data_IF_945312628530
#
_entry.id   IF_945312628530
#
_cell.length_a   1.000
_cell.length_b   1.000
_cell.length_c   1.000
_cell.angle_alpha   90.00
_cell.angle_beta   90.00
_cell.angle_gamma   90.00
#
_symmetry.space_group_name_H-M   'P 1'
#
loop_
_entity.id
_entity.type
_entity.pdbx_description
1 polymer ?
#
# COMPACT_ATOMS: atom_id res chain seq x y z
N UNK A 1 -0.93 -8.53 -17.50
CA UNK A 1 -0.52 -8.12 -16.33
C UNK A 1 -1.87 -6.68 -16.18
N UNK A 2 -2.47 -6.86 -14.94
CA UNK A 2 -3.38 -5.82 -14.94
C UNK A 2 -2.96 -4.57 -13.92
N UNK A 3 -3.86 -3.92 -13.73
CA UNK A 3 -3.27 -2.83 -12.87
C UNK A 3 -4.63 -2.51 -11.54
N UNK A 4 -3.78 -2.76 -10.41
CA UNK A 4 -4.47 -2.64 -9.19
C UNK A 4 -4.13 -1.39 -8.45
N UNK A 5 -5.16 -0.43 -8.44
CA UNK A 5 -5.01 0.50 -7.80
C UNK A 5 -5.64 0.71 -6.34
N UNK A 6 -4.87 0.82 -5.29
CA UNK A 6 -4.85 1.37 -4.31
C UNK A 6 -5.27 2.92 -3.82
N UNK A 7 -6.04 3.13 -3.69
CA UNK A 7 -6.86 4.57 -3.28
C UNK A 7 -6.14 4.65 -1.28
N UNK A 8 -5.81 5.42 -1.15
CA UNK A 8 -4.86 6.17 0.47
C UNK A 8 -5.94 7.18 0.52
N UNK A 9 -6.24 7.59 1.73
CA UNK A 9 -7.46 8.22 2.40
C UNK A 9 -7.20 8.25 4.08
N UNK A 10 -7.33 9.34 4.60
CA UNK A 10 -6.84 9.71 5.83
C UNK A 10 -8.31 8.91 6.87
N UNK A 11 -8.05 8.47 7.74
CA UNK A 11 -8.84 7.31 8.56
C UNK A 11 -9.43 8.44 9.54
N UNK A 12 -10.61 9.50 8.88
CA UNK A 12 -11.29 10.64 9.74
C UNK A 12 -10.68 11.59 10.47
N UNK A 13 -10.12 11.52 11.35
CA UNK A 13 -9.46 12.56 12.00
C UNK A 13 -8.14 12.19 12.98
N UNK A 14 -8.10 10.86 12.70
CA UNK A 14 -6.77 10.00 13.03
C UNK A 14 -5.61 10.35 11.95
N UNK A 15 -4.47 9.57 12.66
CA UNK A 15 -3.09 9.71 12.06
C UNK A 15 -3.14 8.13 11.53
N UNK A 16 -3.92 7.46 10.90
CA UNK A 16 -4.37 6.35 10.57
C UNK A 16 -4.89 6.49 9.46
N UNK A 17 -4.17 5.89 8.10
CA UNK A 17 -5.09 5.89 6.70
C UNK A 17 -6.01 4.66 6.81
N UNK A 18 -7.29 4.68 5.98
CA UNK A 18 -8.09 4.00 5.38
C UNK A 18 -7.40 3.53 3.63
N UNK A 19 -7.84 2.19 3.61
CA UNK A 19 -7.63 1.68 1.82
C UNK A 19 -8.93 1.15 1.40
N UNK A 20 -8.53 1.39 0.08
CA UNK A 20 -9.69 0.39 -0.57
C UNK A 20 -8.97 0.59 -2.12
N UNK A 21 -9.18 -0.62 -3.32
CA UNK A 21 -8.68 -0.75 -4.19
C UNK A 21 -10.01 -1.06 -5.49
N UNK A 22 -9.19 -0.97 -6.58
CA UNK A 22 -10.46 -1.01 -7.80
C UNK A 22 -10.80 -2.38 -8.00
N UNK A 23 -10.58 -3.44 -7.28
CA UNK A 23 -11.13 -4.57 -7.35
C UNK A 23 -12.56 -4.72 -6.29
N UNK A 24 -12.79 -3.07 -4.93
CA UNK A 24 -14.28 -3.41 -4.70
C UNK A 24 -14.04 -3.60 -3.44
N UNK A 25 -12.25 -3.98 -2.73
CA UNK A 25 -12.81 -4.15 -1.47
C UNK A 25 -12.40 -2.89 -0.65
N UNK A 26 -13.19 -2.37 0.50
CA UNK A 26 -12.98 -0.99 1.60
C UNK A 26 -13.23 -1.90 2.89
N UNK A 27 -12.18 -2.26 3.73
CA UNK A 27 -12.78 -2.43 5.44
C UNK A 27 -12.44 -1.48 5.95
N UNK A 28 -12.55 -0.42 5.40
CA UNK A 28 -13.07 1.21 6.80
C UNK A 28 -11.44 1.23 7.16
N UNK A 29 -10.31 0.94 7.00
CA UNK A 29 -9.37 0.78 7.87
C UNK A 29 -7.81 0.48 6.58
N UNK A 30 -6.92 0.58 7.52
CA UNK A 30 -5.48 0.13 6.69
C UNK A 30 -5.43 -1.70 6.58
N UNK A 31 -6.41 -2.28 6.76
CA UNK A 31 -6.07 -4.26 6.77
C UNK A 31 -7.25 -4.12 5.67
N UNK A 32 -6.25 -3.55 4.26
CA UNK A 32 -6.53 -3.76 3.07
C UNK A 32 -6.08 -5.53 2.76
N UNK A 33 -6.40 -5.73 1.95
CA UNK A 33 -6.42 -7.11 1.16
C UNK A 33 -6.78 -7.30 -0.08
N UNK A 34 -5.80 -6.98 -0.93
CA UNK A 34 -5.67 -6.95 -2.83
C UNK A 34 -5.16 -7.96 -3.05
N UNK A 35 -6.12 -8.47 -4.35
CA UNK A 35 -5.75 -9.40 -4.75
C UNK A 35 -4.51 -9.49 -5.54
N UNK A 36 -3.41 -9.43 -6.21
CA UNK A 36 -2.33 -9.72 -6.75
C UNK A 36 -1.85 -11.05 -7.35
N UNK A 37 -1.94 -10.64 -8.99
CA UNK A 37 -0.93 -11.72 -9.49
C UNK A 37 0.53 -11.86 -10.34
N UNK A 38 1.11 -12.39 -10.16
CA UNK A 38 2.67 -12.22 -10.71
C UNK A 38 3.15 -11.94 -12.08
N UNK A 39 3.55 -10.42 -11.91
CA UNK A 39 3.66 -9.49 -13.31
C UNK A 39 2.59 -8.13 -12.99
N UNK A 40 1.47 -7.98 -12.15
CA UNK A 40 0.57 -7.21 -12.20
C UNK A 40 1.47 -5.90 -11.73
N UNK A 41 0.88 -4.54 -12.17
CA UNK A 41 1.04 -3.23 -11.61
C UNK A 41 0.32 -2.90 -10.64
N UNK A 42 1.05 -2.55 -9.41
CA UNK A 42 0.09 -2.22 -8.29
C UNK A 42 0.66 -0.32 -8.14
N UNK A 43 -0.41 0.16 -8.11
CA UNK A 43 -0.35 1.76 -8.36
C UNK A 43 -1.09 2.16 -7.00
N UNK A 44 -0.43 2.93 -5.99
CA UNK A 44 -1.33 3.86 -5.02
C UNK A 44 -0.94 5.25 -5.08
N UNK A 45 -2.13 5.67 -4.77
CA UNK A 45 -2.87 6.89 -5.65
C UNK A 45 -3.96 7.56 -4.23
N UNK A 46 -3.57 9.14 -4.04
CA UNK A 46 -4.85 9.62 -2.73
C UNK A 46 -6.09 9.30 -3.75
N UNK A 47 -7.10 9.00 -2.69
CA UNK A 47 -8.76 8.58 -3.02
C UNK A 47 -9.15 9.91 -3.25
N UNK A 48 -10.12 10.83 -3.59
CA UNK A 48 -10.99 11.66 -4.05
C UNK A 48 -11.36 12.40 -2.56
N UNK A 49 -10.84 13.20 -1.80
CA UNK A 49 -11.40 13.80 -0.75
C UNK A 49 -10.58 13.19 0.28
N UNK A 50 -9.56 12.34 0.06
CA UNK A 50 -8.67 11.91 0.60
C UNK A 50 -8.54 12.09 2.02
N UNK A 51 -8.60 13.39 2.42
CA UNK A 51 -8.23 13.87 3.42
C UNK A 51 -6.35 14.06 3.98
N UNK A 52 -5.85 13.56 2.63
CA UNK A 52 -4.30 14.32 2.86
C UNK A 52 -4.39 14.57 1.75
N UNK A 53 -3.05 15.66 1.80
CA UNK A 53 -1.99 16.40 1.08
C UNK A 53 -1.32 15.71 -0.26
N UNK A 54 -0.39 14.49 0.40
CA UNK A 54 0.14 13.85 -0.46
C UNK A 54 0.71 11.98 0.25
N UNK A 55 1.00 11.35 -0.82
CA UNK A 55 1.98 10.21 -0.24
C UNK A 55 3.21 10.65 -0.50
N UNK A 56 4.16 10.43 0.64
CA UNK A 56 5.84 10.97 0.80
C UNK A 56 6.52 10.08 0.45
N UNK A 57 6.46 8.63 0.96
CA UNK A 57 6.66 7.32 0.83
C UNK A 57 6.06 6.05 0.34
N UNK A 58 6.48 5.04 -0.21
CA UNK A 58 6.41 3.81 0.37
C UNK A 58 7.41 2.77 0.20
N UNK A 59 7.50 2.23 1.68
CA UNK A 59 8.80 1.57 1.77
C UNK A 59 8.42 -0.16 2.47
N UNK A 60 9.10 -0.96 2.30
CA UNK A 60 9.25 -2.00 3.08
C UNK A 60 9.34 -1.50 4.65
N UNK A 61 7.87 -2.90 5.13
CA UNK A 61 7.84 -2.87 6.86
C UNK A 61 9.29 -3.58 7.04
N UNK A 62 9.57 -3.12 8.54
CA UNK A 62 11.09 -3.70 9.18
C UNK A 62 10.83 -5.02 9.20
N UNK A 63 11.48 -5.96 8.76
CA UNK A 63 11.27 -7.35 9.04
C UNK A 63 12.13 -7.62 10.39
N UNK A 64 13.07 -6.86 11.26
CA UNK A 64 13.10 -7.40 12.65
C UNK A 64 11.82 -7.28 13.52
N UNK A 65 11.02 -6.43 13.39
CA UNK A 65 9.69 -6.36 14.16
C UNK A 65 8.96 -7.40 14.24
N UNK A 66 8.35 -7.86 15.21
CA UNK A 66 8.00 -9.38 15.66
C UNK A 66 6.13 -9.30 14.76
N UNK A 67 5.73 -7.80 14.98
CA UNK A 67 4.76 -7.61 14.31
C UNK A 67 4.54 -7.90 12.45
N UNK A 68 5.97 -8.17 11.76
CA UNK A 68 5.92 -8.04 10.64
C UNK A 68 6.19 -9.81 10.36
N UNK A 69 6.33 -10.13 10.98
CA UNK A 69 7.34 -11.64 10.76
C UNK A 69 6.21 -12.45 10.09
N UNK A 70 7.07 -13.11 8.25
CA UNK A 70 6.11 -14.31 7.95
C UNK A 70 6.10 -13.47 6.68
N UNK A 71 6.04 -11.90 6.39
CA UNK A 71 6.16 -10.81 5.53
C UNK A 71 7.07 -11.18 4.34
N UNK A 72 6.79 -11.35 2.98
CA UNK A 72 7.59 -11.58 1.87
C UNK A 72 7.89 -10.63 0.89
N UNK A 73 8.60 -10.78 0.32
CA UNK A 73 8.86 -9.78 -1.00
C UNK A 73 8.03 -9.70 -2.00
N UNK A 74 6.78 -9.28 -2.01
CA UNK A 74 5.74 -9.07 -3.31
C UNK A 74 5.85 -8.69 -4.41
N UNK A 75 7.06 -7.26 -4.29
CA UNK A 75 7.37 -6.67 -4.82
C UNK A 75 8.75 -6.64 -5.91
N UNK A 76 8.79 -6.68 -6.80
CA UNK A 76 10.48 -6.81 -7.80
C UNK A 76 10.89 -5.93 -8.06
N UNK A 77 10.35 -4.37 -7.56
CA UNK A 77 11.37 -3.51 -6.91
C UNK A 77 10.48 -2.15 -6.14
N UNK A 78 11.25 -1.47 -5.42
CA UNK A 78 11.01 -0.57 -4.33
C UNK A 78 9.89 0.15 -5.28
N UNK A 79 8.70 0.52 -4.64
CA UNK A 79 7.49 1.58 -5.21
C UNK A 79 8.55 2.42 -6.06
N UNK A 80 8.33 3.73 -7.42
CA UNK A 80 8.76 4.61 -7.71
C UNK A 80 7.97 5.41 -7.60
N UNK A 81 7.71 7.00 -7.36
CA UNK A 81 6.69 8.17 -7.56
C UNK A 81 6.87 8.13 -8.57
N UNK A 82 5.59 8.45 -9.91
CA UNK A 82 5.37 9.13 -10.78
C UNK A 82 3.98 9.80 -11.28
N UNK A 83 3.84 10.97 -11.62
CA UNK A 83 2.86 11.73 -11.60
C UNK A 83 2.17 12.13 -10.46
N UNK A 84 2.34 12.16 -9.20
CA UNK A 84 1.86 11.84 -7.86
C UNK A 84 1.27 11.08 -7.28
N UNK A 85 1.39 9.89 -8.08
CA UNK A 85 1.02 8.49 -7.31
C UNK A 85 2.15 7.47 -7.51
N UNK A 86 2.89 6.53 -6.61
CA UNK A 86 3.37 5.80 -6.36
C UNK A 86 2.99 4.33 -7.15
N UNK A 87 4.18 3.76 -8.22
CA UNK A 87 3.55 2.31 -8.99
C UNK A 87 5.02 1.00 -8.06
N UNK A 88 4.83 0.11 -8.63
CA UNK A 88 5.60 -0.88 -8.43
C UNK A 88 5.06 -2.25 -9.30
N UNK A 89 6.20 -3.21 -9.43
CA UNK A 89 5.37 -4.38 -10.40
C UNK A 89 5.19 -5.46 -9.13
N UNK A 90 4.54 -6.16 -9.43
CA UNK A 90 4.56 -7.86 -8.77
C UNK A 90 5.65 -9.11 -9.03
N UNK A 91 6.49 -9.35 -8.04
CA UNK A 91 7.07 -10.62 -8.42
C UNK A 91 6.98 -11.37 -9.29
N UNK A 92 7.65 -12.14 -9.91
CA UNK A 92 7.60 -13.01 -11.05
C UNK A 92 8.85 -14.10 -10.61
N UNK A 93 9.47 -15.41 -10.90
CA UNK A 93 7.77 -16.36 -10.54
C UNK A 93 7.24 -15.59 -8.90
N UNK A 94 5.99 -15.90 -8.72
CA UNK A 94 5.50 -15.70 -7.32
C UNK A 94 5.67 -16.62 -6.31
N UNK A 95 5.63 -15.92 -5.21
CA UNK A 95 6.43 -16.63 -3.82
C UNK A 95 4.96 -17.47 -3.80
N UNK A 96 4.40 -17.69 -3.97
CA UNK A 96 2.96 -18.46 -3.44
C UNK A 96 1.57 -18.16 -3.38
N UNK A 97 0.63 -18.39 -3.20
CA UNK A 97 -0.68 -18.39 -3.10
C UNK A 97 -1.08 -17.75 -1.73
N UNK A 98 -1.27 -16.69 -1.10
CA UNK A 98 -1.83 -16.68 0.61
C UNK A 98 -0.84 -15.81 0.90
N UNK A 99 0.78 -15.69 0.22
CA UNK A 99 1.55 -14.99 0.66
C UNK A 99 0.92 -13.69 0.51
N UNK A 100 2.39 -12.32 1.83
CA UNK A 100 1.74 -11.49 1.67
C UNK A 100 3.11 -10.77 2.22
N UNK A 101 2.95 -9.15 1.91
CA UNK A 101 3.99 -8.73 1.93
C UNK A 101 3.37 -7.58 3.04
N UNK A 102 4.33 -7.12 4.32
CA UNK A 102 3.75 -5.61 5.06
C UNK A 102 4.42 -4.62 4.52
N UNK A 103 4.17 -4.15 4.63
CA UNK A 103 5.09 -2.17 4.05
C UNK A 103 4.21 -0.93 4.15
N UNK A 104 4.88 -0.10 3.84
CA UNK A 104 4.95 1.37 5.22
C UNK A 104 4.32 2.28 3.98
N UNK A 105 3.44 3.13 4.03
CA UNK A 105 2.82 4.45 3.83
C UNK A 105 3.20 4.60 4.46
N UNK A 106 3.82 6.31 3.54
CA UNK A 106 4.16 7.96 4.22
C UNK A 106 3.21 9.06 3.54
N UNK A 107 2.65 9.52 4.70
CA UNK A 107 1.85 10.83 4.30
C UNK A 107 1.89 12.18 4.71
N UNK A 108 1.29 13.01 4.20
CA UNK A 108 1.26 14.24 4.85
C UNK A 108 -0.69 15.12 4.83
N UNK A 109 -0.49 14.96 5.99
CA UNK A 109 -1.68 16.12 6.60
C UNK A 109 -1.97 17.49 5.96
N UNK A 110 -2.80 18.00 5.41
CA UNK A 110 -2.84 19.33 5.02
C UNK A 110 -2.91 20.17 6.23
N UNK A 111 -2.13 21.42 6.18
CA UNK A 111 -1.87 22.36 6.84
C UNK A 111 -0.71 21.36 8.58
N UNK A 112 -0.28 20.63 8.23
CA UNK A 112 0.92 19.73 8.83
C UNK A 112 1.92 19.43 8.64
N UNK A 113 2.74 20.17 9.18
CA UNK A 113 4.25 20.10 8.64
C UNK A 113 4.99 18.24 8.63
N UNK A 114 4.40 17.47 9.59
CA UNK A 114 4.96 16.45 10.55
C UNK A 114 4.68 15.23 9.06
N UNK A 115 5.35 14.57 8.87
CA UNK A 115 4.81 13.20 8.14
C UNK A 115 4.91 12.34 9.04
N UNK A 116 3.79 11.05 8.60
CA UNK A 116 3.25 10.26 9.61
C UNK A 116 3.68 9.25 8.05
N UNK A 117 3.01 7.70 8.70
CA UNK A 117 3.50 6.20 8.58
C UNK A 117 2.52 5.40 8.99
N UNK A 118 2.29 4.79 8.13
CA UNK A 118 0.99 3.52 8.23
C UNK A 118 1.34 2.19 7.43
N UNK A 119 0.87 1.42 7.91
CA UNK A 119 1.53 -0.06 7.47
C UNK A 119 0.99 -1.55 7.12
N UNK A 120 0.09 -1.06 5.99
CA UNK A 120 -0.80 -1.99 5.66
C UNK A 120 -0.63 -3.11 4.68
N UNK A 121 -1.18 -3.93 4.17
CA UNK A 121 -0.64 -5.43 4.03
C UNK A 121 -0.78 -5.37 2.52
N UNK A 122 -0.13 -6.49 1.57
CA UNK A 122 -0.70 -6.51 0.29
C UNK A 122 -0.32 -8.44 0.60
N UNK A 123 -1.68 -9.16 -0.39
CA UNK A 123 -1.27 -10.37 -0.35
C UNK A 123 -1.54 -10.93 -2.14
N UNK A 124 -0.63 -11.81 -2.54
CA UNK A 124 -1.09 -12.99 -3.62
C UNK A 124 -2.37 -13.63 -3.54
N UNK A 125 -2.84 -13.66 -4.54
CA UNK A 125 -4.40 -13.85 -5.18
C UNK A 125 -4.21 -15.29 -4.44
N UNK A 126 -5.31 -14.95 -3.35
CA UNK A 126 -5.56 -17.16 -3.46
C UNK A 126 -6.33 -17.80 -4.49
#
# INVERSE_FOLDING_TARGET
MAERIIYVSRNGQSHNLKLRDNQGHNPGNNDLTTDIDPNDTVRWELDTNSGLEAITGIKPSDPTQPAYRGSQNLLAAPPKSENGSWEATVVSPSPGRGKFENYMIGFKIPNDATEYWDDPKLQMKS
#
